data_IF_369790180358
#
_entry.id   IF_369790180358
#
_cell.length_a   1.000
_cell.length_b   1.000
_cell.length_c   1.000
_cell.angle_alpha   90.00
_cell.angle_beta   90.00
_cell.angle_gamma   90.00
#
_symmetry.space_group_name_H-M   'P 1'
#
loop_
_entity.id
_entity.type
_entity.pdbx_description
1 polymer ?
#
# COMPACT_ATOMS: atom_id res chain seq x y z
N UNK A 1 -3.54 -7.12 -55.58
CA UNK A 1 -3.46 -8.66 -55.44
C UNK A 1 -3.68 -9.22 -54.43
N UNK A 2 -4.48 -9.20 -54.01
CA UNK A 2 -5.55 -10.43 -53.81
C UNK A 2 -5.21 -11.13 -52.31
N UNK A 3 -5.84 -11.96 -51.64
CA UNK A 3 -7.33 -12.14 -51.19
C UNK A 3 -7.28 -12.13 -49.27
N UNK A 4 -8.41 -11.91 -49.59
CA UNK A 4 -8.76 -12.19 -47.92
C UNK A 4 -9.55 -13.92 -47.88
N UNK A 5 -9.35 -14.05 -46.03
CA UNK A 5 -10.07 -14.88 -46.04
C UNK A 5 -10.73 -14.86 -44.58
N UNK A 6 -11.82 -14.34 -44.00
CA UNK A 6 -12.82 -14.45 -42.89
C UNK A 6 -12.81 -15.96 -42.85
N UNK A 7 -12.79 -16.27 -41.38
CA UNK A 7 -13.77 -17.42 -40.49
C UNK A 7 -14.11 -17.19 -39.33
N UNK A 8 -15.74 -16.56 -39.22
CA UNK A 8 -15.90 -16.62 -37.72
C UNK A 8 -15.99 -18.16 -37.52
N UNK A 9 -15.55 -18.50 -36.16
CA UNK A 9 -15.91 -19.58 -35.58
C UNK A 9 -16.70 -19.34 -34.25
N UNK A 10 -18.30 -19.49 -34.26
CA UNK A 10 -19.24 -19.75 -32.99
C UNK A 10 -18.32 -20.97 -32.19
N UNK A 11 -18.69 -20.60 -30.98
CA UNK A 11 -18.51 -21.35 -30.03
C UNK A 11 -20.10 -21.66 -29.25
N UNK A 12 -20.05 -22.81 -29.31
CA UNK A 12 -21.54 -23.40 -28.94
C UNK A 12 -21.39 -24.02 -27.48
N UNK A 13 -22.33 -23.69 -26.25
CA UNK A 13 -21.69 -24.24 -25.06
C UNK A 13 -22.33 -26.41 -25.04
N UNK A 14 -21.67 -26.80 -24.75
CA UNK A 14 -21.57 -28.16 -24.29
C UNK A 14 -21.40 -28.60 -22.80
N UNK A 15 -21.81 -28.66 -21.99
CA UNK A 15 -22.08 -30.04 -20.80
C UNK A 15 -21.42 -30.73 -20.73
N UNK A 16 -19.99 -31.42 -20.12
CA UNK A 16 -19.56 -32.68 -20.00
C UNK A 16 -19.57 -32.98 -18.49
N UNK A 17 -20.68 -33.95 -18.61
CA UNK A 17 -20.39 -35.18 -17.47
C UNK A 17 -19.35 -35.90 -17.47
N UNK A 18 -18.80 -35.85 -16.12
CA UNK A 18 -17.29 -36.75 -16.11
C UNK A 18 -18.46 -38.13 -15.41
N UNK A 19 -17.59 -39.39 -16.50
CA UNK A 19 -17.90 -40.86 -15.79
C UNK A 19 -16.59 -41.21 -15.80
N UNK A 20 -16.96 -41.44 -14.43
CA UNK A 20 -15.35 -43.00 -13.87
C UNK A 20 -15.14 -43.87 -14.57
N UNK A 21 -13.79 -44.12 -14.55
CA UNK A 21 -13.61 -45.51 -14.76
C UNK A 21 -11.46 -45.00 -14.45
N UNK A 22 -10.57 -46.06 -13.95
CA UNK A 22 -10.06 -47.64 -13.91
C UNK A 22 -9.62 -47.20 -12.55
N UNK A 23 -9.88 -48.31 -11.95
CA UNK A 23 -8.77 -49.11 -10.66
C UNK A 23 -8.01 -50.32 -11.45
N UNK A 24 -6.75 -49.73 -10.89
CA UNK A 24 -5.66 -51.13 -11.05
C UNK A 24 -5.68 -51.76 -9.65
N UNK A 25 -5.76 -52.74 -9.80
CA UNK A 25 -5.85 -54.20 -8.69
C UNK A 25 -3.90 -54.68 -8.36
N UNK A 26 -3.34 -54.14 -7.49
CA UNK A 26 -2.44 -55.20 -6.74
C UNK A 26 -1.97 -56.60 -6.18
N UNK A 27 -2.37 -57.62 -6.82
CA UNK A 27 -2.53 -58.51 -5.56
C UNK A 27 -1.44 -58.86 -4.67
N UNK A 28 -1.10 -59.13 -3.59
CA UNK A 28 -0.41 -59.92 -2.78
C UNK A 28 -1.11 -60.78 -1.62
N UNK A 29 -0.90 -62.08 -2.08
CA UNK A 29 -0.96 -63.39 -0.53
C UNK A 29 -2.16 -62.92 0.45
N UNK A 30 -2.67 -64.28 0.10
CA UNK A 30 -3.60 -64.64 1.01
C UNK A 30 -3.48 -65.33 2.59
N UNK A 31 -4.52 -65.10 3.65
CA UNK A 31 -4.95 -65.54 4.70
C UNK A 31 -5.80 -65.88 5.19
N UNK A 32 -6.78 -66.80 4.93
CA UNK A 32 -8.03 -67.10 5.50
C UNK A 32 -8.16 -67.20 6.50
N UNK A 33 -9.33 -66.46 6.72
CA UNK A 33 -9.94 -66.66 8.69
C UNK A 33 -11.43 -66.61 8.36
N UNK A 34 -11.96 -67.80 9.28
CA UNK A 34 -13.45 -67.65 9.00
C UNK A 34 -14.50 -67.01 9.49
N UNK A 35 -15.95 -66.90 8.63
CA UNK A 35 -17.00 -66.57 9.29
C UNK A 35 -17.57 -66.23 10.53
N UNK A 36 -17.59 -65.41 11.30
CA UNK A 36 -18.81 -65.37 12.82
C UNK A 36 -19.49 -64.30 12.47
N UNK A 37 -21.05 -64.00 11.41
CA UNK A 37 -21.75 -63.01 11.68
C UNK A 37 -22.33 -62.85 12.89
N UNK A 38 -21.77 -61.30 13.43
CA UNK A 38 -22.54 -60.62 14.29
C UNK A 38 -22.82 -59.29 14.01
N UNK A 39 -24.48 -59.55 13.64
CA UNK A 39 -25.17 -58.31 13.13
C UNK A 39 -25.41 -57.22 14.32
N UNK A 40 -24.81 -56.10 14.14
CA UNK A 40 -24.69 -55.37 14.99
C UNK A 40 -25.48 -54.16 14.22
N UNK A 41 -26.46 -53.61 14.17
CA UNK A 41 -26.94 -52.74 13.99
C UNK A 41 -26.62 -51.55 14.48
N UNK A 42 -25.58 -50.66 13.73
CA UNK A 42 -25.23 -49.33 14.31
C UNK A 42 -26.20 -48.34 13.23
N UNK A 43 -26.87 -47.94 14.73
CA UNK A 43 -27.81 -46.72 14.18
C UNK A 43 -26.15 -45.38 13.63
N UNK A 44 -26.11 -45.02 12.32
CA UNK A 44 -25.42 -44.05 11.71
C UNK A 44 -26.30 -42.88 12.49
N UNK A 45 -25.99 -42.12 13.53
CA UNK A 45 -25.75 -40.69 13.91
C UNK A 45 -25.62 -40.00 13.25
N UNK A 46 -26.13 -39.81 12.18
CA UNK A 46 -25.93 -38.15 10.87
C UNK A 46 -25.08 -37.48 12.21
N UNK A 47 -24.41 -36.92 12.64
CA UNK A 47 -24.01 -35.76 13.37
C UNK A 47 -24.01 -34.68 12.04
N UNK A 48 -25.29 -33.99 11.81
CA UNK A 48 -25.28 -32.64 11.22
C UNK A 48 -24.57 -32.21 11.80
N UNK A 49 -23.54 -31.76 11.51
CA UNK A 49 -22.43 -30.42 11.74
C UNK A 49 -23.25 -29.10 11.57
N UNK A 50 -23.58 -28.77 12.78
CA UNK A 50 -24.69 -27.78 12.56
C UNK A 50 -23.44 -26.46 12.32
N UNK A 51 -23.41 -26.29 11.37
CA UNK A 51 -22.51 -24.91 10.76
C UNK A 51 -23.54 -23.82 11.95
N UNK A 52 -22.44 -23.43 12.87
CA UNK A 52 -23.03 -22.60 13.78
C UNK A 52 -22.82 -21.52 12.26
N UNK A 53 -23.57 -20.57 12.14
CA UNK A 53 -23.76 -19.20 11.88
C UNK A 53 -22.98 -18.49 12.41
N UNK A 54 -21.95 -18.26 12.02
CA UNK A 54 -20.75 -17.01 12.72
C UNK A 54 -21.62 -15.73 12.64
N UNK A 55 -21.77 -15.25 13.47
CA UNK A 55 -22.66 -14.01 13.72
C UNK A 55 -21.26 -13.19 12.99
N UNK A 56 -21.55 -12.26 12.05
CA UNK A 56 -21.11 -11.27 11.29
C UNK A 56 -20.82 -9.99 11.98
N UNK A 57 -19.44 -9.73 12.51
CA UNK A 57 -19.89 -8.26 12.88
C UNK A 57 -19.95 -7.04 11.95
N UNK A 58 -20.85 -6.15 12.85
CA UNK A 58 -21.68 -5.27 11.50
C UNK A 58 -20.69 -4.41 11.86
N UNK A 59 -20.91 -3.56 10.74
CA UNK A 59 -19.93 -2.28 10.29
C UNK A 59 -20.95 -1.55 9.80
N UNK A 60 -21.36 -0.63 10.34
CA UNK A 60 -22.46 0.29 9.99
C UNK A 60 -21.88 1.36 8.89
N UNK A 61 -21.11 2.54 9.26
CA UNK A 61 -20.85 2.97 8.02
C UNK A 61 -19.87 2.64 7.12
N UNK A 62 -20.15 2.78 5.33
CA UNK A 62 -19.46 2.03 4.31
C UNK A 62 -17.72 2.43 5.04
N UNK A 63 -17.39 1.77 3.93
CA UNK A 63 -16.05 1.80 3.40
C UNK A 63 -15.62 2.28 1.92
N UNK A 64 -14.44 2.68 1.11
CA UNK A 64 -14.32 2.80 -0.51
C UNK A 64 -13.43 1.86 -0.11
N UNK A 65 -13.63 0.60 -1.20
CA UNK A 65 -12.69 -0.46 -2.15
C UNK A 65 -12.28 0.39 -3.23
N UNK A 66 -11.41 0.30 -3.82
CA UNK A 66 -10.23 0.74 -4.97
C UNK A 66 -9.85 -0.39 -5.10
N UNK A 67 -10.49 -1.10 -6.64
CA UNK A 67 -9.92 -2.53 -7.04
C UNK A 67 -8.92 -1.98 -7.90
N UNK A 68 -7.89 -3.27 -8.28
CA UNK A 68 -6.60 -2.88 -8.68
C UNK A 68 -6.18 -3.93 -10.17
N UNK A 69 -5.29 -4.20 -10.59
CA UNK A 69 -4.03 -4.55 -11.17
C UNK A 69 -3.82 -6.11 -10.91
N UNK A 70 -3.62 -7.15 -12.25
CA UNK A 70 -2.63 -8.33 -12.34
C UNK A 70 -2.77 -9.16 -11.38
N UNK A 71 -2.04 -9.36 -10.67
CA UNK A 71 -1.85 -10.43 -9.55
C UNK A 71 -2.37 -9.73 -8.22
N UNK A 72 -2.25 -8.95 -7.81
CA UNK A 72 -2.94 -8.41 -6.57
C UNK A 72 -4.36 -8.15 -6.55
N UNK A 73 -5.08 -8.06 -7.86
CA UNK A 73 -6.42 -8.01 -7.83
C UNK A 73 -6.69 -9.20 -7.60
N UNK A 74 -6.55 -10.72 -7.62
CA UNK A 74 -7.05 -11.85 -8.11
C UNK A 74 -6.58 -11.84 -6.35
N UNK A 75 -5.50 -11.49 -5.63
CA UNK A 75 -5.47 -11.93 -3.76
C UNK A 75 -6.07 -11.18 -3.49
N UNK A 76 -6.62 -9.42 -3.87
CA UNK A 76 -7.34 -8.78 -2.79
C UNK A 76 -9.04 -9.46 -3.13
N UNK A 77 -9.57 -10.27 -4.04
CA UNK A 77 -10.53 -10.98 -4.31
C UNK A 77 -10.80 -12.24 -3.40
N UNK A 78 -9.77 -12.62 -3.59
CA UNK A 78 -9.71 -14.12 -2.22
C UNK A 78 -9.61 -13.15 -1.01
N UNK A 79 -8.73 -12.51 -0.55
CA UNK A 79 -8.78 -11.96 0.94
C UNK A 79 -10.38 -11.44 0.91
N UNK A 80 -10.86 -11.07 0.31
CA UNK A 80 -12.27 -10.61 0.59
C UNK A 80 -13.22 -11.71 0.84
N UNK A 81 -13.13 -12.39 -0.11
CA UNK A 81 -14.03 -13.87 0.12
C UNK A 81 -14.17 -14.95 0.88
N UNK A 82 -12.13 -14.76 1.76
CA UNK A 82 -12.06 -15.64 2.93
C UNK A 82 -11.90 -15.04 4.15
N UNK A 83 -11.44 -14.03 4.36
CA UNK A 83 -11.42 -13.35 5.54
C UNK A 83 -12.10 -11.76 5.86
N UNK A 84 -12.80 -11.69 4.57
CA UNK A 84 -13.30 -10.48 5.09
C UNK A 84 -15.45 -10.45 5.02
N UNK A 85 -15.58 -11.00 4.08
CA UNK A 85 -16.71 -11.39 3.91
C UNK A 85 -17.92 -12.35 4.79
N UNK A 86 -16.42 -13.70 4.94
CA UNK A 86 -17.44 -14.45 5.99
C UNK A 86 -18.01 -13.68 7.37
N UNK A 87 -16.65 -12.75 7.50
CA UNK A 87 -17.22 -12.42 9.37
C UNK A 87 -17.70 -10.89 9.19
N UNK A 88 -17.66 -9.84 8.38
CA UNK A 88 -18.54 -9.14 8.42
C UNK A 88 -19.34 -8.58 7.95
N UNK A 89 -20.19 -7.77 8.25
CA UNK A 89 -21.63 -6.90 7.48
C UNK A 89 -21.03 -5.62 7.65
N UNK A 90 -20.76 -5.77 6.14
CA UNK A 90 -20.24 -4.70 5.68
C UNK A 90 -20.95 -3.92 4.13
N UNK A 91 -20.86 -2.50 3.97
CA UNK A 91 -21.26 -1.90 3.16
C UNK A 91 -20.13 -1.66 2.13
N UNK A 92 -19.64 -1.77 1.03
CA UNK A 92 -18.27 -1.48 0.10
C UNK A 92 -19.13 -0.56 -1.27
N UNK A 93 -18.25 0.49 -1.02
CA UNK A 93 -18.59 1.77 -2.10
C UNK A 93 -17.44 1.27 -3.18
N UNK A 94 -17.34 0.25 -3.90
CA UNK A 94 -16.47 -0.32 -5.07
C UNK A 94 -16.26 0.57 -6.41
N UNK A 95 -14.76 0.77 -6.72
CA UNK A 95 -14.56 1.28 -7.66
C UNK A 95 -13.46 0.50 -8.59
N UNK A 96 -13.76 0.38 -9.51
CA UNK A 96 -12.28 -0.59 -10.71
C UNK A 96 -11.30 0.59 -10.73
N UNK A 97 -9.98 0.66 -10.50
CA UNK A 97 -8.86 1.43 -10.68
C UNK A 97 -8.21 -0.04 -11.89
N UNK A 98 -8.62 -0.94 -12.32
CA UNK A 98 -7.86 -1.64 -12.93
C UNK A 98 -7.75 -0.37 -14.58
N UNK A 99 -6.55 -0.78 -14.70
CA UNK A 99 -5.88 -0.20 -16.27
C UNK A 99 -6.67 0.17 -17.31
N UNK A 100 -7.33 -0.76 -17.39
CA UNK A 100 -8.45 -0.75 -18.66
C UNK A 100 -9.94 0.36 -18.21
N UNK A 101 -10.19 0.12 -16.97
CA UNK A 101 -11.02 0.61 -16.47
C UNK A 101 -11.06 2.37 -16.39
N UNK A 102 -9.84 2.44 -15.98
CA UNK A 102 -9.25 4.09 -16.01
C UNK A 102 -9.13 4.48 -17.48
N UNK A 103 -8.71 3.56 -18.66
CA UNK A 103 -8.78 4.27 -19.59
C UNK A 103 -10.13 4.56 -20.65
N UNK A 104 -10.83 3.34 -20.12
CA UNK A 104 -12.21 3.78 -20.73
C UNK A 104 -13.06 4.91 -20.27
N UNK A 105 -12.92 5.55 -18.72
CA UNK A 105 -13.52 6.66 -18.03
C UNK A 105 -12.53 7.56 -18.26
N UNK A 106 -11.67 7.91 -18.95
CA UNK A 106 -10.71 8.87 -19.22
C UNK A 106 -10.26 9.16 -18.03
N UNK A 107 -9.69 8.51 -16.96
CA UNK A 107 -9.14 8.04 -15.45
C UNK A 107 -10.05 8.65 -14.51
N UNK A 108 -11.55 9.13 -14.94
CA UNK A 108 -12.21 9.89 -14.08
C UNK A 108 -12.85 8.90 -12.32
N UNK A 109 -12.86 7.79 -12.74
CA UNK A 109 -12.98 6.67 -11.85
C UNK A 109 -11.53 6.77 -10.71
N UNK A 110 -10.47 7.25 -10.83
CA UNK A 110 -9.41 7.77 -9.86
C UNK A 110 -9.81 8.98 -9.05
N UNK A 111 -10.36 9.86 -9.75
CA UNK A 111 -11.25 11.45 -9.45
C UNK A 111 -12.31 11.03 -8.53
N UNK A 112 -13.37 10.32 -8.67
CA UNK A 112 -14.40 9.92 -8.28
C UNK A 112 -14.01 8.76 -6.92
N UNK A 113 -13.33 7.67 -7.03
CA UNK A 113 -13.13 7.00 -6.00
C UNK A 113 -12.41 7.44 -4.81
N UNK A 114 -11.32 9.02 -4.86
CA UNK A 114 -10.66 9.59 -4.05
C UNK A 114 -11.81 10.37 -3.11
N UNK A 115 -12.93 11.17 -4.23
CA UNK A 115 -13.98 11.81 -3.50
C UNK A 115 -15.01 11.08 -2.63
N UNK A 116 -14.80 9.74 -3.11
CA UNK A 116 -15.71 8.83 -2.18
C UNK A 116 -15.06 8.67 -0.66
N UNK A 117 -14.09 8.51 -0.91
CA UNK A 117 -12.87 8.71 0.57
C UNK A 117 -12.99 9.50 1.23
N UNK A 118 -12.71 10.67 0.83
CA UNK A 118 -13.39 12.07 1.36
C UNK A 118 -14.59 12.18 2.40
N UNK A 119 -15.54 11.86 1.35
CA UNK A 119 -17.13 11.73 1.83
C UNK A 119 -17.05 10.26 2.59
N UNK A 120 -16.76 9.39 2.98
CA UNK A 120 -16.63 8.11 3.51
C UNK A 120 -16.01 8.38 4.93
N UNK A 121 -14.87 8.57 4.53
CA UNK A 121 -13.57 8.64 5.61
C UNK A 121 -12.54 7.49 5.70
N UNK A 122 -12.81 6.34 5.13
CA UNK A 122 -12.32 4.98 4.94
C UNK A 122 -11.97 4.84 3.28
N UNK A 123 -11.09 4.64 2.92
CA UNK A 123 -10.83 3.34 1.81
C UNK A 123 -10.11 2.57 1.51
N UNK A 124 -9.57 1.33 1.04
CA UNK A 124 -8.53 0.15 1.26
C UNK A 124 -8.44 0.47 -0.43
N UNK A 125 -7.18 0.33 -1.01
CA UNK A 125 -6.60 0.26 -2.29
C UNK A 125 -5.74 -0.84 -2.32
N UNK A 126 -6.41 -1.46 -4.04
CA UNK A 126 -5.32 -2.17 -4.33
C UNK A 126 -4.31 -1.57 -5.18
N UNK A 127 -3.16 -2.76 -5.30
CA UNK A 127 -2.02 -2.19 -6.47
C UNK A 127 -2.79 -1.98 -7.99
N UNK A 128 -2.23 -0.86 -8.24
CA UNK A 128 -2.87 -0.34 -9.96
C UNK A 128 -1.68 -0.57 -10.81
N UNK A 129 -1.70 -0.35 -11.94
CA UNK A 129 -0.14 0.35 -12.91
C UNK A 129 -0.35 1.78 -13.17
N UNK A 130 0.48 1.82 -13.35
CA UNK A 130 0.96 3.24 -13.68
C UNK A 130 1.80 2.43 -14.72
N UNK A 131 1.31 3.56 -16.06
CA UNK A 131 1.35 2.32 -17.28
C UNK A 131 2.87 3.48 -17.67
N UNK A 132 3.87 2.73 -18.51
CA UNK A 132 4.79 3.51 -19.43
C UNK A 132 4.34 3.37 -20.56
N UNK A 133 5.36 3.53 -21.72
CA UNK A 133 5.39 3.38 -23.19
C UNK A 133 5.20 2.27 -23.14
N UNK A 134 5.78 1.04 -22.62
CA UNK A 134 5.44 -0.25 -23.19
C UNK A 134 3.87 -1.24 -22.64
N UNK A 135 3.50 -0.47 -21.63
CA UNK A 135 2.59 -0.96 -21.15
C UNK A 135 0.99 0.09 -21.69
N UNK A 136 1.19 0.96 -22.48
CA UNK A 136 0.17 2.09 -23.29
C UNK A 136 0.06 0.85 -24.68
N UNK A 137 1.06 0.33 -24.76
CA UNK A 137 1.10 -0.76 -26.33
C UNK A 137 0.40 -1.98 -25.92
N UNK A 138 0.98 -2.18 -24.83
CA UNK A 138 0.19 -3.64 -24.23
C UNK A 138 -1.04 -3.48 -24.21
N UNK A 139 -2.00 -2.65 -23.62
CA UNK A 139 -3.05 -2.59 -23.13
C UNK A 139 -3.88 -1.91 -24.30
N UNK A 140 -2.84 -1.57 -25.30
CA UNK A 140 -3.96 -0.66 -26.61
C UNK A 140 -4.39 0.84 -25.72
N UNK A 141 -4.03 1.69 -24.56
CA UNK A 141 -3.90 2.43 -23.94
C UNK A 141 -3.65 3.77 -24.72
N UNK A 142 -5.39 4.78 -24.76
CA UNK A 142 -5.67 5.89 -24.94
C UNK A 142 -4.25 7.11 -24.78
N UNK A 143 -4.12 6.85 -23.97
CA UNK A 143 -2.80 7.83 -23.57
C UNK A 143 -2.29 7.14 -22.37
N UNK A 144 -1.06 8.05 -21.76
CA UNK A 144 0.26 7.28 -20.66
C UNK A 144 -0.24 8.12 -19.12
N UNK A 145 -1.53 7.64 -18.86
CA UNK A 145 -1.94 8.04 -17.77
C UNK A 145 -1.30 8.41 -16.14
N UNK A 146 -1.79 9.35 -15.66
CA UNK A 146 -0.71 9.59 -14.26
C UNK A 146 -1.32 8.84 -13.40
N UNK A 147 -0.27 8.05 -12.48
CA UNK A 147 -0.28 7.39 -11.18
C UNK A 147 -1.22 7.38 -10.20
N UNK A 148 -2.27 6.72 -10.65
CA UNK A 148 -3.25 6.80 -9.29
C UNK A 148 -3.39 7.26 -7.97
N UNK A 149 -2.14 6.92 -7.71
CA UNK A 149 -1.66 7.04 -6.31
C UNK A 149 -1.19 8.47 -6.01
N UNK A 150 -0.69 9.24 -7.21
CA UNK A 150 -0.44 10.30 -6.87
C UNK A 150 -2.07 11.40 -7.25
N UNK A 151 -2.60 11.01 -8.16
CA UNK A 151 -4.37 11.68 -8.35
C UNK A 151 -4.89 11.52 -6.74
N UNK A 152 -5.01 10.58 -6.30
CA UNK A 152 -5.21 10.31 -4.67
C UNK A 152 -4.72 10.89 -3.74
N UNK A 153 -3.65 10.93 -3.73
CA UNK A 153 -2.63 11.48 -2.45
C UNK A 153 -2.87 12.85 -2.70
N UNK A 154 -2.98 13.65 -4.36
CA UNK A 154 -3.54 15.10 -3.89
C UNK A 154 -4.80 15.54 -3.51
N UNK A 155 -5.64 14.58 -3.82
CA UNK A 155 -7.30 15.17 -3.30
C UNK A 155 -7.18 15.05 -1.69
N UNK A 156 -6.65 13.79 -1.87
CA UNK A 156 -6.87 13.65 -0.03
C UNK A 156 -6.14 14.26 0.89
N UNK A 157 -4.90 15.20 0.06
CA UNK A 157 -4.02 15.75 0.65
C UNK A 157 -3.28 15.72 2.02
N UNK A 158 -2.96 14.23 2.37
CA UNK A 158 -2.26 13.55 3.55
C UNK A 158 -0.94 13.68 3.65
N UNK A 159 -0.07 12.55 4.64
CA UNK A 159 0.57 12.40 5.04
C UNK A 159 0.97 10.69 4.30
N UNK A 160 1.52 9.86 4.05
CA UNK A 160 1.67 8.63 3.75
C UNK A 160 3.13 7.96 4.80
N UNK A 161 1.97 6.79 5.83
CA UNK A 161 2.91 6.86 6.76
C UNK A 161 2.99 5.08 5.97
N UNK A 162 4.40 4.75 5.88
CA UNK A 162 4.97 3.36 5.91
C UNK A 162 5.32 2.92 7.08
N UNK A 163 4.75 1.37 7.58
CA UNK A 163 5.10 1.12 8.56
C UNK A 163 5.68 -0.45 8.24
N UNK A 164 6.80 -1.04 8.88
CA UNK A 164 7.09 -2.67 8.71
C UNK A 164 6.24 -3.56 9.38
N UNK A 165 5.79 -4.46 8.96
CA UNK A 165 5.00 -6.06 9.59
C UNK A 165 5.98 -6.49 10.46
N UNK A 166 6.39 -6.60 11.49
CA UNK A 166 7.60 -7.68 12.18
C UNK A 166 7.07 -9.04 12.53
N UNK A 167 7.89 -9.87 11.67
CA UNK A 167 7.66 -11.46 12.32
C UNK A 167 8.92 -12.03 13.35
N UNK A 168 8.73 -12.41 13.79
CA UNK A 168 10.73 -12.70 14.66
C UNK A 168 11.44 -13.63 13.84
N UNK A 169 10.90 -14.50 13.36
CA UNK A 169 11.75 -15.50 12.17
C UNK A 169 12.18 -14.84 10.69
N UNK A 170 11.77 -13.79 10.34
CA UNK A 170 12.43 -13.04 9.10
C UNK A 170 13.91 -12.16 10.05
N UNK A 171 14.89 -13.00 9.49
CA UNK A 171 15.67 -12.17 9.47
C UNK A 171 15.68 -10.84 9.06
N UNK A 172 16.38 -9.88 9.89
CA UNK A 172 16.62 -8.21 9.17
C UNK A 172 17.99 -7.82 8.47
N UNK A 173 18.16 -7.53 7.61
CA UNK A 173 19.24 -7.28 6.95
C UNK A 173 19.98 -6.10 8.14
N UNK A 174 19.89 -4.88 8.88
CA UNK A 174 20.59 -4.82 9.60
C UNK A 174 19.94 -5.12 10.88
N UNK A 175 21.26 -6.52 11.86
CA UNK A 175 20.65 -6.55 13.09
C UNK A 175 20.62 -5.76 14.33
N UNK A 176 20.59 -4.33 14.54
CA UNK A 176 20.07 -3.60 15.43
C UNK A 176 18.90 -3.18 15.43
N UNK A 177 18.11 -3.29 14.26
CA UNK A 177 16.84 -3.30 14.36
C UNK A 177 15.95 -3.90 14.89
N UNK A 178 15.30 -3.32 15.94
CA UNK A 178 14.54 -4.00 17.33
C UNK A 178 13.37 -3.79 16.73
N UNK A 179 12.80 -2.57 16.86
CA UNK A 179 11.50 -1.76 16.76
C UNK A 179 11.56 -1.29 14.99
N UNK A 180 9.90 -1.07 14.41
CA UNK A 180 9.85 -1.04 13.78
C UNK A 180 10.36 0.93 13.95
N UNK A 181 10.74 1.38 12.37
CA UNK A 181 10.69 2.76 12.12
C UNK A 181 9.89 2.43 10.51
N UNK A 182 9.20 3.74 11.55
CA UNK A 182 7.75 4.43 10.59
C UNK A 182 8.56 5.65 10.19
N UNK A 183 8.38 5.19 8.71
CA UNK A 183 8.36 6.53 7.87
C UNK A 183 6.76 7.75 7.96
N UNK A 184 7.02 8.55 7.92
CA UNK A 184 5.84 9.53 7.41
C UNK A 184 6.47 10.76 6.05
N UNK A 185 6.01 10.06 4.98
CA UNK A 185 6.37 10.58 3.68
C UNK A 185 5.07 11.74 3.53
N UNK A 186 5.52 13.26 3.30
CA UNK A 186 4.68 14.34 2.61
C UNK A 186 4.43 13.84 1.33
N UNK A 187 3.21 14.28 1.15
CA UNK A 187 2.38 13.33 0.09
C UNK A 187 2.15 14.26 -0.76
N UNK A 188 2.71 15.36 -1.00
CA UNK A 188 2.28 16.48 -1.91
C UNK A 188 3.29 17.08 -2.47
N UNK A 189 3.09 17.97 -3.95
CA UNK A 189 4.09 18.64 -4.17
C UNK A 189 5.85 17.95 -4.38
N UNK A 190 7.02 18.38 -4.53
CA UNK A 190 7.93 18.41 -4.91
C UNK A 190 8.35 17.78 -6.28
N UNK A 191 9.38 16.97 -6.38
CA UNK A 191 9.49 16.43 -7.47
C UNK A 191 8.15 15.68 -8.37
N UNK A 192 7.39 14.83 -7.66
CA UNK A 192 6.25 14.27 -7.97
C UNK A 192 4.85 15.57 -8.54
N UNK A 193 5.28 16.94 -8.46
CA UNK A 193 4.62 18.13 -9.44
C UNK A 193 4.96 19.21 -10.02
N UNK A 194 6.17 18.49 -9.93
CA UNK A 194 7.35 19.51 -11.24
C UNK A 194 6.62 19.49 -12.41
N UNK A 195 7.37 20.68 -12.81
CA UNK A 195 7.09 20.86 -14.06
C UNK A 195 9.01 20.99 -14.65
N UNK A 196 9.22 20.60 -15.61
CA UNK A 196 10.66 20.30 -16.66
C UNK A 196 10.05 20.11 -18.01
N UNK A 197 11.51 20.75 -18.52
CA UNK A 197 11.57 21.12 -19.77
C UNK A 197 13.01 20.66 -20.23
N UNK A 198 13.04 20.00 -21.46
CA UNK A 198 14.73 20.22 -22.31
C UNK A 198 14.74 21.49 -22.75
N UNK A 199 15.98 22.10 -22.43
CA UNK A 199 16.52 23.51 -23.43
C UNK A 199 17.73 22.92 -24.16
N UNK A 200 16.68 23.83 -25.92
CA UNK A 200 17.24 23.07 -26.75
C UNK A 200 18.61 23.77 -27.28
N UNK A 201 18.75 25.03 -26.46
CA UNK A 201 19.98 26.45 -27.14
C UNK A 201 20.39 26.92 -25.93
N UNK A 202 20.74 28.36 -26.17
CA UNK A 202 21.60 29.06 -24.86
C UNK A 202 20.78 29.88 -25.03
N UNK A 203 20.54 30.51 -23.48
CA UNK A 203 19.59 31.24 -23.43
C UNK A 203 19.77 31.25 -21.91
N UNK A 204 18.74 32.41 -21.04
CA UNK A 204 18.56 32.64 -19.70
C UNK A 204 17.09 31.87 -19.25
N UNK A 205 17.97 31.40 -18.44
CA UNK A 205 16.50 30.29 -17.23
C UNK A 205 16.70 31.64 -15.95
N UNK A 206 15.14 32.08 -15.77
CA UNK A 206 14.42 32.76 -15.05
C UNK A 206 13.20 31.81 -14.44
N UNK A 207 13.38 32.15 -12.92
CA UNK A 207 12.05 31.68 -12.24
C UNK A 207 10.95 33.46 -12.31
N UNK A 208 9.80 33.24 -12.49
CA UNK A 208 8.83 34.48 -11.99
C UNK A 208 7.80 34.15 -11.25
N UNK A 209 7.61 34.89 -10.27
CA UNK A 209 6.44 34.82 -9.60
C UNK A 209 5.52 36.11 -9.92
N UNK A 210 4.19 36.09 -10.14
CA UNK A 210 3.11 37.25 -10.43
C UNK A 210 2.38 37.58 -9.58
N UNK A 211 2.21 38.05 -8.83
CA UNK A 211 1.22 38.65 -7.51
C UNK A 211 0.07 38.08 -7.68
N UNK A 212 -0.83 37.79 -7.83
CA UNK A 212 -2.77 38.37 -8.01
C UNK A 212 -2.95 39.49 -7.07
N UNK A 213 -2.58 40.57 -6.37
CA UNK A 213 -3.01 41.40 -6.00
C UNK A 213 -1.99 42.72 -6.80
N UNK A 214 -1.74 42.42 -8.26
CA UNK A 214 -1.17 43.83 -8.54
C UNK A 214 0.15 44.31 -8.07
N UNK A 215 0.52 43.65 -7.49
CA UNK A 215 2.48 43.78 -6.85
C UNK A 215 3.34 43.82 -7.78
N UNK A 216 4.93 43.73 -7.83
CA UNK A 216 5.56 44.19 -9.07
C UNK A 216 6.31 42.70 -9.42
N UNK A 217 6.14 41.95 -9.91
CA UNK A 217 7.03 40.30 -10.24
C UNK A 217 7.97 40.22 -9.72
N UNK A 218 8.02 39.29 -8.89
CA UNK A 218 9.66 38.81 -8.34
C UNK A 218 9.93 38.13 -9.37
N UNK A 219 11.14 38.37 -9.77
CA UNK A 219 12.16 37.81 -11.24
C UNK A 219 13.34 37.26 -10.73
N UNK A 220 13.78 35.79 -10.52
CA UNK A 220 14.97 35.74 -10.27
C UNK A 220 15.62 34.90 -11.45
N UNK A 221 17.43 34.88 -11.65
CA UNK A 221 18.01 34.56 -12.55
C UNK A 221 18.42 32.95 -12.22
N UNK A 222 17.70 32.23 -12.52
CA UNK A 222 18.65 30.57 -12.40
C UNK A 222 19.99 30.07 -13.15
N UNK A 223 19.75 30.28 -14.38
CA UNK A 223 20.77 29.87 -14.79
C UNK A 223 21.22 30.80 -16.25
N UNK A 224 22.04 30.73 -16.88
CA UNK A 224 22.66 31.34 -17.77
C UNK A 224 23.28 29.82 -18.70
N UNK A 225 22.12 29.54 -19.45
CA UNK A 225 22.60 28.26 -20.63
C UNK A 225 23.50 28.57 -22.20
N UNK A 226 24.84 27.81 -21.85
CA UNK A 226 25.45 28.19 -23.16
C UNK A 226 24.86 26.94 -23.93
N UNK A 227 24.31 26.40 -24.00
CA UNK A 227 24.14 24.94 -25.06
C UNK A 227 23.06 24.74 -24.29
N UNK A 228 22.46 23.49 -25.27
CA UNK A 228 21.53 22.48 -24.56
C UNK A 228 21.57 21.58 -23.32
N UNK A 229 20.09 21.72 -22.32
CA UNK A 229 20.32 21.08 -20.97
C UNK A 229 18.79 21.45 -20.49
N UNK A 230 18.95 20.57 -19.72
CA UNK A 230 17.10 20.35 -18.89
C UNK A 230 16.96 21.75 -17.62
N UNK A 231 16.02 21.80 -17.17
CA UNK A 231 15.37 22.62 -16.29
C UNK A 231 14.29 22.07 -15.54
N UNK A 232 14.07 22.00 -14.29
CA UNK A 232 13.05 21.76 -13.45
C UNK A 232 12.40 22.55 -12.59
N UNK A 233 11.36 23.20 -11.86
CA UNK A 233 10.67 23.95 -11.34
C UNK A 233 9.50 23.06 -10.35
N UNK A 234 9.46 22.96 -8.96
CA UNK A 234 9.13 22.02 -7.84
C UNK A 234 9.16 23.38 -6.93
N UNK A 235 7.62 22.82 -6.38
CA UNK A 235 6.68 24.13 -5.43
C UNK A 235 6.65 22.68 -4.32
N UNK A 236 5.60 24.26 -3.18
CA UNK A 236 4.75 22.98 -2.19
C UNK A 236 4.60 24.28 -1.23
N UNK A 237 3.70 24.30 -0.23
CA UNK A 237 2.12 25.09 0.06
C UNK A 237 2.83 24.95 1.47
N UNK A 238 2.82 26.16 2.46
CA UNK A 238 2.97 25.89 4.01
C UNK A 238 1.79 25.41 4.51
N UNK A 239 0.44 25.20 3.98
CA UNK A 239 -0.79 24.47 4.22
C UNK A 239 -0.64 23.29 4.17
N UNK A 240 0.26 22.55 3.26
CA UNK A 240 0.25 20.96 3.67
C UNK A 240 1.44 20.93 3.86
N UNK A 241 2.55 21.80 4.47
CA UNK A 241 3.54 21.66 5.13
C UNK A 241 2.78 21.60 6.60
N UNK A 242 1.90 22.40 7.06
CA UNK A 242 1.70 22.39 8.19
C UNK A 242 0.53 20.86 8.56
N UNK A 243 0.16 20.87 7.70
CA UNK A 243 -0.86 19.51 7.46
C UNK A 243 -0.10 18.05 7.92
N UNK A 244 0.76 18.38 6.75
CA UNK A 244 2.12 17.24 7.25
C UNK A 244 3.16 16.89 8.78
N UNK A 245 3.43 18.13 9.18
CA UNK A 245 3.92 18.16 10.94
C UNK A 245 2.99 17.78 11.64
N UNK A 246 1.75 18.44 11.80
CA UNK A 246 0.62 18.03 12.47
C UNK A 246 0.31 16.46 12.93
N UNK A 247 0.13 15.57 11.55
CA UNK A 247 -0.35 14.22 11.29
C UNK A 247 0.96 13.25 11.89
N UNK A 248 2.13 13.79 11.34
CA UNK A 248 3.66 13.08 12.10
C UNK A 248 3.69 12.96 13.61
N UNK A 249 3.25 14.52 13.97
CA UNK A 249 3.65 14.89 15.62
C UNK A 249 2.40 13.63 16.58
N UNK A 250 0.78 13.84 15.77
CA UNK A 250 -0.08 12.86 15.98
C UNK A 250 0.39 11.65 16.05
N UNK A 251 0.75 10.86 14.90
CA UNK A 251 0.89 9.95 14.96
C UNK A 251 2.30 9.22 15.66
N UNK A 252 3.32 10.21 15.69
CA UNK A 252 4.32 9.95 16.98
C UNK A 252 3.85 10.24 18.49
N UNK A 253 2.83 10.82 18.66
CA UNK A 253 2.30 11.25 20.13
C UNK A 253 1.68 9.65 20.39
N UNK A 254 0.48 8.85 19.20
CA UNK A 254 -0.03 8.18 19.52
C UNK A 254 0.70 6.76 19.68
N UNK A 255 1.78 6.94 19.26
CA UNK A 255 2.85 5.34 19.15
C UNK A 255 3.38 5.99 20.15
N UNK A 256 3.61 7.16 21.06
CA UNK A 256 4.55 7.25 22.34
C UNK A 256 5.99 6.93 21.60
N UNK A 257 6.52 7.53 20.92
CA UNK A 257 7.49 7.15 19.86
C UNK A 257 8.02 8.40 19.41
N UNK A 258 9.64 8.94 19.60
CA UNK A 258 10.14 10.30 19.09
C UNK A 258 9.90 10.43 17.47
N UNK A 259 9.78 11.85 17.17
CA UNK A 259 9.75 12.21 16.03
C UNK A 259 10.78 12.96 15.70
N UNK A 260 11.50 12.57 14.25
CA UNK A 260 12.33 12.99 13.57
C UNK A 260 12.09 13.67 12.41
N UNK A 261 11.98 14.67 11.67
CA UNK A 261 12.07 15.19 10.62
C UNK A 261 13.65 15.18 9.82
N UNK A 262 13.59 15.25 8.62
CA UNK A 262 14.68 15.19 7.71
C UNK A 262 15.11 16.11 6.61
N UNK A 263 15.99 17.01 6.37
CA UNK A 263 15.43 18.01 5.28
C UNK A 263 17.30 18.15 5.03
N UNK A 264 17.42 18.85 3.66
CA UNK A 264 18.97 19.03 2.97
C UNK A 264 18.70 20.77 3.18
N UNK A 265 18.43 21.48 4.67
CA UNK A 265 18.33 22.67 4.49
C UNK A 265 19.16 23.65 4.60
N UNK A 266 20.94 22.51 4.75
CA UNK A 266 22.12 23.26 4.44
C UNK A 266 22.30 23.47 2.71
N UNK A 267 21.49 22.73 1.98
CA UNK A 267 21.67 23.12 1.05
C UNK A 267 20.67 23.98 0.31
N UNK A 268 19.25 23.72 0.27
CA UNK A 268 18.20 23.65 0.00
C UNK A 268 17.20 24.73 0.71
N UNK A 269 18.45 26.06 0.88
CA UNK A 269 18.53 26.99 2.48
C UNK A 269 16.78 27.35 2.53
N UNK A 270 16.16 27.61 1.46
CA UNK A 270 15.17 28.08 1.89
C UNK A 270 13.81 27.30 1.25
N UNK A 271 13.89 26.48 0.70
CA UNK A 271 12.74 24.94 0.41
C UNK A 271 12.85 24.49 1.38
N UNK A 272 13.85 23.70 1.74
CA UNK A 272 13.80 22.79 2.52
C UNK A 272 13.80 23.87 4.41
N UNK A 273 14.46 24.62 4.81
CA UNK A 273 14.43 25.49 5.79
C UNK A 273 12.65 25.91 6.11
N UNK A 274 12.10 25.91 4.71
CA UNK A 274 10.62 26.18 5.35
C UNK A 274 9.52 25.40 6.13
N UNK A 275 10.39 24.01 5.82
CA UNK A 275 9.74 22.85 5.91
C UNK A 275 9.99 22.91 7.79
N UNK A 276 11.61 22.95 7.92
CA UNK A 276 12.02 23.10 8.87
C UNK A 276 11.67 24.37 9.89
N UNK A 277 11.41 24.94 9.56
CA UNK A 277 10.55 26.61 10.28
C UNK A 277 9.27 26.34 10.62
N UNK A 278 8.15 25.86 9.84
CA UNK A 278 6.49 25.29 9.96
C UNK A 278 6.71 24.10 11.22
N UNK A 279 7.66 22.76 11.05
CA UNK A 279 7.31 22.11 11.99
C UNK A 279 7.84 22.52 13.46
N UNK A 280 8.73 23.60 13.68
CA UNK A 280 9.30 23.84 14.73
C UNK A 280 8.15 24.59 15.49
N UNK A 281 7.22 25.71 14.44
CA UNK A 281 6.48 26.49 14.62
C UNK A 281 5.37 25.66 15.12
N UNK A 282 5.04 24.46 14.57
CA UNK A 282 3.52 23.48 14.61
C UNK A 282 4.24 22.79 15.87
N UNK A 283 5.34 22.45 16.25
CA UNK A 283 5.96 21.42 17.89
C UNK A 283 5.96 22.56 18.86
N UNK A 284 6.43 23.48 19.03
CA UNK A 284 6.51 24.66 19.72
C UNK A 284 4.69 25.38 20.50
N UNK A 285 4.16 25.59 19.37
CA UNK A 285 2.87 25.62 19.81
C UNK A 285 1.75 24.62 20.26
N UNK A 286 1.60 23.52 19.83
CA UNK A 286 0.56 22.21 19.84
C UNK A 286 1.26 21.10 20.69
N UNK A 287 2.47 21.07 20.64
CA UNK A 287 2.84 19.22 20.77
C UNK A 287 4.20 19.65 21.85
N UNK A 288 4.45 20.41 21.90
CA UNK A 288 5.79 19.88 23.25
C UNK A 288 5.66 20.11 24.48
N UNK A 289 4.51 20.12 24.90
CA UNK A 289 4.23 19.86 26.28
C UNK A 289 3.55 18.44 26.45
N UNK A 290 2.62 18.16 25.24
CA UNK A 290 2.23 16.61 25.02
C UNK A 290 3.23 15.60 24.85
N UNK A 291 4.34 16.10 24.62
CA UNK A 291 5.27 15.11 24.06
C UNK A 291 6.28 15.11 25.09
N UNK A 292 6.48 16.12 26.49
CA UNK A 292 7.30 16.19 27.22
C UNK A 292 6.57 15.51 28.51
N UNK A 293 4.97 15.76 28.68
CA UNK A 293 4.70 14.90 29.51
C UNK A 293 4.40 12.88 29.23
N UNK A 294 4.98 13.07 27.54
CA UNK A 294 4.69 11.19 27.40
C UNK A 294 6.23 11.06 27.29
N UNK A 295 7.40 11.60 27.84
CA UNK A 295 8.72 11.13 27.51
C UNK A 295 9.30 11.61 26.14
N UNK A 296 8.66 12.19 24.70
CA UNK A 296 8.86 11.75 23.82
C UNK A 296 9.57 13.18 23.30
N UNK A 297 10.32 12.66 22.46
CA UNK A 297 10.61 14.61 21.69
C UNK A 297 10.71 15.04 20.03
N UNK A 298 10.74 16.02 19.80
CA UNK A 298 10.99 15.74 17.94
C UNK A 298 12.47 16.86 18.08
N UNK A 299 12.49 16.16 16.89
CA UNK A 299 14.39 16.90 16.69
C UNK A 299 14.31 16.81 15.17
N UNK A 300 14.66 18.00 14.29
CA UNK A 300 15.26 17.98 12.87
C UNK A 300 16.53 17.72 12.67
N UNK A 301 16.97 16.89 12.02
CA UNK A 301 18.05 16.27 11.26
C UNK A 301 18.44 16.35 9.84
N UNK A 302 19.56 16.66 9.33
CA UNK A 302 19.76 16.34 7.58
C UNK A 302 19.78 15.33 7.35
N UNK A 303 19.27 15.08 6.30
CA UNK A 303 18.86 13.79 5.87
C UNK A 303 19.95 12.50 5.65
N UNK A 304 20.96 13.12 5.52
CA UNK A 304 22.52 11.89 5.55
C UNK A 304 23.25 11.32 7.39
N UNK A 305 22.70 12.67 8.02
CA UNK A 305 22.63 12.14 9.67
C UNK A 305 21.65 11.53 9.59
N UNK A 306 20.80 11.69 9.50
CA UNK A 306 19.28 10.94 9.65
C UNK A 306 19.54 9.27 9.38
N UNK A 307 20.31 8.81 7.97
CA UNK A 307 20.20 7.60 7.48
C UNK A 307 20.99 7.37 8.39
N UNK A 308 22.60 8.18 8.62
CA UNK A 308 22.91 7.39 9.25
C UNK A 308 23.09 6.84 10.71
N UNK A 309 21.76 7.54 11.29
CA UNK A 309 21.38 7.12 12.70
C UNK A 309 20.60 6.07 12.55
N UNK A 310 19.65 5.94 11.58
CA UNK A 310 19.07 4.97 11.33
C UNK A 310 19.73 3.73 11.01
N UNK A 311 20.40 3.37 9.90
CA UNK A 311 21.52 2.41 10.59
C UNK A 311 22.24 1.54 11.46
N UNK A 312 22.41 2.44 12.68
CA UNK A 312 22.96 2.17 13.94
C UNK A 312 21.47 2.37 14.94
N UNK A 313 20.81 2.89 14.82
CA UNK A 313 19.78 2.35 15.82
C UNK A 313 18.93 1.15 16.15
N UNK A 314 18.16 1.26 17.00
CA UNK A 314 17.23 -0.04 17.65
C UNK A 314 16.12 0.13 16.78
N UNK A 315 15.68 1.16 16.29
CA UNK A 315 14.41 1.97 15.81
C UNK A 315 13.36 2.55 16.56
N UNK A 316 11.60 2.28 16.55
CA UNK A 316 10.79 2.86 17.71
C UNK A 316 10.65 4.22 17.70
N UNK A 317 10.80 4.60 16.22
CA UNK A 317 10.61 6.41 15.76
C UNK A 317 9.69 6.66 14.76
N UNK A 318 9.44 7.94 14.75
CA UNK A 318 8.78 8.23 13.71
C UNK A 318 10.02 8.94 12.77
N UNK A 319 9.49 8.81 11.33
CA UNK A 319 10.69 9.55 10.86
C UNK A 319 9.76 9.85 9.33
N UNK A 320 9.82 11.43 9.66
CA UNK A 320 9.08 12.34 8.57
C UNK A 320 10.21 13.03 7.64
N UNK A 321 9.70 12.77 6.26
CA UNK A 321 10.64 12.97 5.24
C UNK A 321 9.60 13.98 4.42
N UNK A 322 10.53 14.72 3.58
CA UNK A 322 9.87 15.27 2.68
C UNK A 322 9.40 14.12 1.06
N UNK A 323 8.78 14.74 0.27
CA UNK A 323 8.12 13.60 -0.62
C UNK A 323 8.91 12.41 -1.56
N UNK A 324 10.22 12.58 -2.33
CA UNK A 324 11.22 12.10 -2.64
C UNK A 324 11.76 10.84 -1.51
N UNK A 325 12.47 11.90 -0.87
CA UNK A 325 13.33 11.31 0.55
C UNK A 325 11.99 10.21 0.69
N UNK A 326 11.04 10.28 1.43
CA UNK A 326 10.04 9.32 1.99
C UNK A 326 9.28 8.33 1.57
N UNK A 327 9.26 8.47 0.21
CA UNK A 327 9.60 7.21 -1.20
C UNK A 327 10.91 6.35 -0.93
N UNK A 328 12.19 6.96 -1.44
CA UNK A 328 13.25 5.94 -1.31
C UNK A 328 13.74 5.25 0.19
N UNK A 329 13.49 6.39 1.33
CA UNK A 329 13.55 5.82 2.49
C UNK A 329 12.33 4.61 2.86
N UNK A 330 11.46 4.46 2.72
CA UNK A 330 10.71 3.62 2.86
C UNK A 330 10.87 2.47 2.37
N UNK A 331 11.16 2.72 0.88
CA UNK A 331 11.56 1.18 0.27
C UNK A 331 12.91 0.54 0.95
N UNK A 332 13.62 1.18 1.68
CA UNK A 332 15.09 0.83 1.79
C UNK A 332 15.06 0.10 3.33
N UNK A 333 14.08 1.30 3.72
CA UNK A 333 13.55 0.49 5.07
C UNK A 333 12.87 -1.05 4.97
N UNK A 334 11.68 -1.14 4.21
CA UNK A 334 10.91 -2.31 4.01
C UNK A 334 11.93 -3.16 3.46
N UNK A 335 12.99 -3.26 2.54
CA UNK A 335 13.96 -4.28 2.71
C UNK A 335 15.16 -4.84 3.77
N UNK A 336 15.23 -3.50 4.33
CA UNK A 336 16.19 -3.90 5.60
C UNK A 336 15.41 -4.69 6.96
N UNK A 337 14.27 -4.25 6.29
CA UNK A 337 13.27 -5.27 7.62
C UNK A 337 12.68 -6.84 6.78
N UNK A 338 13.31 -6.80 5.94
CA UNK A 338 13.09 -8.43 4.80
C UNK A 338 12.20 -7.94 3.80
N UNK A 339 11.23 -8.04 3.75
CA UNK A 339 10.35 -8.06 2.59
C UNK A 339 9.80 -6.80 2.27
N UNK A 340 9.70 -6.44 1.13
CA UNK A 340 8.35 -4.88 0.71
C UNK A 340 7.00 -5.79 0.78
N UNK A 341 6.86 -6.79 0.59
CA UNK A 341 5.35 -7.81 0.71
C UNK A 341 5.06 -7.64 2.14
N UNK A 342 6.13 -7.28 3.49
CA UNK A 342 5.68 -7.13 4.49
C UNK A 342 5.46 -5.58 5.28
N UNK A 343 5.16 -4.44 4.50
CA UNK A 343 4.95 -3.44 4.25
C UNK A 343 3.54 -2.66 3.76
N UNK A 344 3.02 -1.90 5.12
CA UNK A 344 1.25 -1.18 4.85
C UNK A 344 2.17 0.16 4.32
N UNK A 345 1.23 0.73 3.70
CA UNK A 345 1.31 2.28 3.02
C UNK A 345 0.10 2.94 3.47
N UNK A 346 -0.25 3.72 4.75
CA UNK A 346 -1.33 4.70 5.07
C UNK A 346 -1.04 6.13 4.96
N UNK A 347 -2.31 6.53 3.65
CA UNK A 347 -2.67 7.80 3.54
C UNK A 347 -3.59 8.05 4.86
N UNK A 348 -3.11 9.59 5.71
CA UNK A 348 -3.74 10.07 6.64
C UNK A 348 -3.96 11.74 6.09
N UNK A 349 -5.34 12.06 6.19
CA UNK A 349 -5.12 13.27 5.77
C UNK A 349 -4.93 14.33 7.30
N UNK A 350 -4.81 15.52 6.78
CA UNK A 350 -4.27 15.77 8.11
C UNK A 350 -4.67 16.39 8.93
N UNK A 351 -6.57 16.47 9.16
CA UNK A 351 -7.21 16.36 10.15
C UNK A 351 -7.51 14.94 10.72
N UNK A 352 -6.59 13.64 10.38
CA UNK A 352 -7.21 12.31 11.03
C UNK A 352 -8.08 12.20 10.64
N UNK A 353 -9.20 12.49 9.45
CA UNK A 353 -10.50 11.97 9.35
C UNK A 353 -10.40 10.74 8.47
N UNK A 354 -9.79 11.54 7.07
CA UNK A 354 -9.53 10.12 6.30
C UNK A 354 -8.50 9.16 6.46
N UNK A 355 -8.69 8.05 5.52
CA UNK A 355 -7.59 7.66 5.31
C UNK A 355 -7.58 6.64 4.49
N UNK A 356 -6.63 6.23 3.81
CA UNK A 356 -6.29 5.57 2.53
C UNK A 356 -5.15 4.14 2.94
N UNK A 357 -5.86 3.22 2.99
CA UNK A 357 -4.88 2.08 3.11
C UNK A 357 -4.65 1.23 1.77
N UNK A 358 -2.88 0.97 1.21
CA UNK A 358 -2.66 -0.15 0.52
C UNK A 358 -1.42 -0.66 0.79
N UNK A 359 -1.19 -1.82 0.06
CA UNK A 359 -0.19 -2.49 -0.25
C UNK A 359 1.00 -1.49 -0.33
N UNK A 360 2.18 -1.43 0.29
CA UNK A 360 3.31 -0.88 -0.44
C UNK A 360 4.16 -1.27 -1.52
N UNK A 361 3.56 -2.49 -2.64
CA UNK A 361 4.28 -3.25 -3.25
C UNK A 361 3.14 -3.22 -4.56
N UNK A 362 3.88 -3.45 -5.63
CA UNK A 362 3.24 -3.10 -7.23
C UNK A 362 2.24 -4.55 -7.36
N UNK A 363 1.44 -4.07 -9.00
CA UNK A 363 1.01 -5.46 -8.89
C UNK A 363 1.27 -6.59 -8.91
N UNK A 364 2.85 -7.03 -8.84
CA UNK A 364 3.07 -8.42 -9.03
C UNK A 364 3.01 -8.80 -10.63
N UNK A 365 3.49 -8.23 -11.53
CA UNK A 365 3.50 -8.42 -13.12
C UNK A 365 3.84 -9.72 -13.26
N UNK A 366 5.55 -9.95 -12.91
CA UNK A 366 6.01 -11.45 -12.99
C UNK A 366 4.60 -12.52 -12.69
N UNK A 367 4.25 -12.83 -11.18
CA UNK A 367 2.91 -14.13 -10.73
C UNK A 367 2.10 -14.11 -11.80
N UNK A 368 1.52 -12.58 -12.04
CA UNK A 368 0.29 -12.64 -13.33
C UNK A 368 0.38 -13.39 -14.48
N UNK A 369 2.09 -13.47 -14.47
CA UNK A 369 2.11 -13.86 -16.03
C UNK A 369 2.58 -15.24 -15.79
N UNK A 370 3.23 -15.84 -15.01
CA UNK A 370 2.92 -17.03 -14.65
C UNK A 370 1.81 -17.78 -14.60
N UNK A 371 0.61 -17.04 -13.40
CA UNK A 371 -0.66 -17.56 -13.42
C UNK A 371 -1.89 -17.65 -14.76
N UNK A 372 -1.59 -16.72 -15.60
CA UNK A 372 -2.02 -16.70 -16.75
C UNK A 372 -1.67 -18.09 -17.69
N UNK A 373 -0.59 -18.38 -17.67
CA UNK A 373 -0.10 -19.63 -17.70
C UNK A 373 -0.24 -20.69 -17.65
N UNK A 374 -1.17 -20.96 -15.82
CA UNK A 374 -1.59 -22.07 -15.89
C UNK A 374 -0.27 -22.81 -14.42
N UNK A 375 0.39 -21.39 -14.49
CA UNK A 375 1.16 -22.05 -13.51
C UNK A 375 1.43 -21.73 -12.15
N UNK A 376 2.07 -22.49 -10.89
CA UNK A 376 1.60 -22.19 -9.71
C UNK A 376 2.51 -21.24 -9.37
N UNK A 377 1.99 -20.34 -8.83
CA UNK A 377 2.95 -19.07 -7.70
C UNK A 377 2.58 -19.14 -6.47
N UNK A 378 3.56 -18.17 -5.62
CA UNK A 378 3.76 -18.19 -4.55
C UNK A 378 3.88 -16.17 -4.08
N UNK A 379 2.58 -15.78 -4.52
CA UNK A 379 3.04 -14.52 -3.95
C UNK A 379 1.73 -13.73 -2.44
N UNK A 380 3.32 -13.56 -1.86
CA UNK A 380 2.91 -12.90 -0.53
C UNK A 380 2.16 -12.09 -0.43
N UNK A 381 0.78 -12.23 0.54
CA UNK A 381 -0.19 -11.61 0.81
C UNK A 381 -0.71 -10.87 1.98
N UNK A 382 0.36 -10.56 2.83
CA UNK A 382 0.95 -9.63 4.13
C UNK A 382 0.22 -8.57 3.95
N UNK A 383 1.03 -7.99 3.08
CA UNK A 383 0.49 -6.40 3.14
C UNK A 383 -0.50 -5.92 2.21
N UNK A 384 -1.23 -6.86 1.63
CA UNK A 384 -2.70 -6.78 1.29
C UNK A 384 -3.55 -7.02 2.32
N UNK A 385 -3.62 -7.60 3.06
CA UNK A 385 -4.63 -8.48 4.14
C UNK A 385 -4.52 -7.19 5.07
N UNK A 386 -3.11 -6.59 5.37
CA UNK A 386 -2.84 -5.50 6.61
C UNK A 386 -3.59 -3.70 5.92
N UNK A 387 -3.82 -3.69 4.61
CA UNK A 387 -4.32 -2.78 3.96
C UNK A 387 -5.80 -2.72 4.29
N UNK A 388 -6.48 -3.92 4.27
CA UNK A 388 -7.56 -4.10 4.68
C UNK A 388 -7.63 -3.65 6.01
N UNK A 389 -7.04 -4.43 7.29
CA UNK A 389 -7.24 -4.66 8.58
C UNK A 389 -6.96 -2.83 8.96
N UNK A 390 -5.74 -2.42 7.97
CA UNK A 390 -5.84 -0.91 8.57
C UNK A 390 -6.71 0.45 8.34
N UNK A 391 -7.55 0.32 7.18
CA UNK A 391 -8.58 0.74 6.72
C UNK A 391 -9.87 0.62 7.35
N UNK A 392 -10.38 -0.95 7.88
CA UNK A 392 -11.18 -1.48 8.81
C UNK A 392 -10.87 -1.23 10.57
N UNK A 393 -9.51 -0.76 10.74
CA UNK A 393 -9.28 -0.29 12.16
C UNK A 393 -9.59 1.09 12.28
N UNK A 394 -9.29 1.81 11.16
CA UNK A 394 -9.73 3.16 11.36
C UNK A 394 -11.47 3.52 11.59
N UNK A 395 -11.85 2.66 10.92
CA UNK A 395 -13.33 2.65 10.54
C UNK A 395 -13.79 2.38 11.76
N UNK A 396 -13.19 1.17 12.69
CA UNK A 396 -13.51 0.79 14.16
C UNK A 396 -13.47 2.12 15.18
N UNK A 397 -12.38 2.29 15.02
CA UNK A 397 -11.81 3.99 15.88
C UNK A 397 -12.51 4.79 15.67
N UNK A 398 -13.15 5.27 14.52
CA UNK A 398 -14.54 6.68 13.77
C UNK A 398 -15.81 6.40 14.34
N UNK A 399 -16.41 4.88 14.17
CA UNK A 399 -17.49 4.29 14.91
C UNK A 399 -17.14 3.53 16.33
N UNK A 400 -16.44 3.84 17.00
CA UNK A 400 -16.01 3.22 18.21
C UNK A 400 -16.29 1.78 18.44
N UNK A 401 -16.54 1.03 17.47
CA UNK A 401 -16.75 -0.44 17.15
C UNK A 401 -15.60 -0.98 17.85
N UNK A 402 -15.87 -1.98 19.12
CA UNK A 402 -14.52 -2.74 19.52
C UNK A 402 -14.83 -4.27 19.01
N UNK A 403 -16.05 -4.22 18.62
CA UNK A 403 -16.12 -5.98 17.81
C UNK A 403 -15.24 -6.03 16.83
N UNK A 404 -15.42 -5.01 15.96
CA UNK A 404 -14.52 -4.32 15.02
C UNK A 404 -12.97 -4.62 15.03
N UNK A 405 -12.54 -3.79 16.08
CA UNK A 405 -11.12 -3.87 16.41
C UNK A 405 -10.62 -5.01 17.26
N UNK A 406 -10.96 -6.02 17.88
CA UNK A 406 -10.86 -7.02 18.33
C UNK A 406 -11.03 -8.16 16.74
N UNK A 407 -12.16 -8.10 15.98
CA UNK A 407 -11.75 -8.93 14.90
C UNK A 407 -10.22 -8.84 14.12
N UNK A 408 -9.90 -7.23 14.39
CA UNK A 408 -8.78 -7.39 13.17
C UNK A 408 -7.54 -7.37 13.77
N UNK A 409 -7.54 -6.84 15.14
CA UNK A 409 -6.34 -7.88 16.04
C UNK A 409 -5.88 -9.04 16.00
N UNK A 410 -7.05 -9.79 16.06
CA UNK A 410 -6.76 -11.62 15.72
C UNK A 410 -6.60 -12.18 14.31
N UNK A 411 -7.34 -10.82 13.19
CA UNK A 411 -6.62 -11.42 12.08
C UNK A 411 -5.28 -10.70 11.83
N UNK A 412 -5.02 -9.98 12.46
CA UNK A 412 -3.57 -9.59 12.40
C UNK A 412 -2.30 -10.56 12.97
N UNK A 413 -2.68 -10.86 14.03
CA UNK A 413 -2.55 -11.68 14.98
C UNK A 413 -2.06 -13.20 14.19
N UNK A 414 -3.24 -13.78 13.43
CA UNK A 414 -3.28 -15.10 13.18
C UNK A 414 -2.27 -15.02 11.59
N UNK A 415 -2.22 -13.42 10.97
CA UNK A 415 -1.15 -13.47 9.82
C UNK A 415 0.31 -13.59 10.45
N UNK A 416 0.72 -12.82 11.51
CA UNK A 416 1.80 -13.25 12.07
C UNK A 416 2.30 -14.59 12.03
N UNK A 417 1.60 -15.15 13.35
CA UNK A 417 1.68 -16.61 13.95
C UNK A 417 2.03 -17.83 12.80
N UNK A 418 1.20 -17.37 12.20
CA UNK A 418 1.30 -18.19 10.31
C UNK A 418 2.64 -18.28 10.42
N UNK A 419 3.38 -16.98 9.73
CA UNK A 419 4.89 -16.86 8.93
C UNK A 419 5.32 -17.48 10.10
N UNK A 420 5.26 -17.19 11.43
CA UNK A 420 6.38 -17.31 12.55
C UNK A 420 6.30 -19.09 12.92
N UNK A 421 4.95 -19.61 12.20
CA UNK A 421 5.05 -20.91 12.52
C UNK A 421 5.92 -21.60 11.04
N UNK A 422 6.08 -20.69 9.95
CA UNK A 422 6.87 -21.67 9.11
C UNK A 422 6.24 -21.73 7.77
N UNK A 423 5.18 -21.31 7.90
CA UNK A 423 4.07 -21.62 6.99
C UNK A 423 3.95 -20.11 6.35
N UNK A 424 4.71 -20.14 5.21
CA UNK A 424 5.16 -18.63 4.66
C UNK A 424 5.64 -18.52 2.84
N UNK A 425 5.23 -17.53 2.19
CA UNK A 425 5.29 -17.59 0.62
C UNK A 425 6.91 -17.90 0.40
N UNK A 426 7.01 -18.07 -1.08
CA UNK A 426 8.52 -18.72 -1.35
C UNK A 426 9.28 -17.03 -0.99
N UNK A 427 9.12 -16.16 -1.27
CA UNK A 427 9.99 -14.72 -0.89
C UNK A 427 10.78 -14.54 0.51
N UNK A 428 9.53 -15.02 1.33
CA UNK A 428 10.12 -14.92 2.80
C UNK A 428 10.95 -16.05 3.74
N UNK A 429 10.65 -17.90 3.23
CA UNK A 429 10.99 -18.57 3.04
C UNK A 429 12.48 -18.68 2.10
N UNK A 430 13.07 -17.98 1.40
CA UNK A 430 14.24 -17.40 0.92
C UNK A 430 14.91 -16.78 2.23
N UNK A 431 14.69 -15.74 2.53
CA UNK A 431 15.04 -15.10 3.93
C UNK A 431 15.20 -15.59 4.79
N UNK A 432 14.29 -16.62 5.34
CA UNK A 432 15.03 -17.74 6.34
C UNK A 432 15.92 -18.77 6.15
N UNK A 433 15.98 -19.59 5.00
CA UNK A 433 16.70 -20.50 4.78
C UNK A 433 17.27 -20.49 3.53
N UNK A 434 17.95 -18.71 2.93
CA UNK A 434 18.65 -19.01 1.94
C UNK A 434 17.67 -19.60 0.35
N UNK A 435 18.65 -19.39 -0.80
CA UNK A 435 18.40 -19.95 -2.23
C UNK A 435 19.22 -21.19 -1.87
N UNK A 436 18.22 -22.42 -2.00
CA UNK A 436 19.02 -23.74 -2.37
C UNK A 436 18.90 -23.79 -3.77
#
# INVERSE_FOLDING_TARGET
>A
MAIATNSCISISSSLVTLKDHHSQTYKYGGVSFNNRRRSLSASLRCFASSSSVIDKVKVVNPIVEMDGDEMTRIIWTMIKDKLIFPYLDIDIKYFDLGVLNRDSTDDRVTVESAQAALKYNVAVKCATITPDETRVKEFALKSMWRSPNGTIRNILNGTVFREPILCKNIPRIVPGWQKPICIGRHAFGDQYRATDAIINGSGKLKMVFVPDNGDTPMELDVYDFKGPGIALAMYNVDESIRGFAESSMALAFTKKWPLYLSTKNTILKKYDGRFKDIFEEVYEKNWKKKFEDESIWYEHRLIDDMVAYALKSEGGYVWACKNYDGDVQSDLLAQGFGSLGLMTSVLLSSDGKTLEAEAAHGTVTRHFRQHQNGQETSTNSIASIFAWTRGLAHRGKLDKNEKLLDFIHKLEAACIETVESGKMTKDLAILVHGRK
#
